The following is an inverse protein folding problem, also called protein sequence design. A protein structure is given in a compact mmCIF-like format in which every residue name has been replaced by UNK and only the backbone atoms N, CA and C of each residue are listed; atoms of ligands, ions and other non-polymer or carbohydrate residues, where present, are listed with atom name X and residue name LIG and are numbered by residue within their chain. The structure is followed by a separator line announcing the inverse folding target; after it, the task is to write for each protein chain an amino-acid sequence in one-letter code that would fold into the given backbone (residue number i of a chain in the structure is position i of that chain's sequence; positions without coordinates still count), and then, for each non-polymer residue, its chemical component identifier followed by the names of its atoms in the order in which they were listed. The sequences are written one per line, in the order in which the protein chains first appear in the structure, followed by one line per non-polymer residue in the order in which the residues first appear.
data_IF_483836971037
#
_entry.id   IF_483836971037
#
_cell.length_a   1.000
_cell.length_b   1.000
_cell.length_c   1.000
_cell.angle_alpha   90.00
_cell.angle_beta   90.00
_cell.angle_gamma   90.00
#
_symmetry.space_group_name_H-M   'P 1'
#
loop_
_entity.id
_entity.type
_entity.pdbx_description
1 polymer ?
#
# COMPACT_ATOMS: atom_id res chain seq x y z
N UNK A 1 -20.81 17.44 -0.45
CA UNK A 1 -21.11 16.01 0.73
C UNK A 1 -20.83 14.91 0.03
N UNK A 2 -20.65 13.81 0.62
CA UNK A 2 -20.31 12.14 0.17
C UNK A 2 -21.48 11.51 0.38
N UNK A 3 -21.53 11.23 -1.13
CA UNK A 3 -23.17 10.03 -1.65
C UNK A 3 -22.89 9.01 -0.23
N UNK A 4 -23.21 8.78 0.62
CA UNK A 4 -23.03 7.63 1.24
C UNK A 4 -23.48 6.17 0.90
N UNK A 5 -24.53 6.26 -0.50
CA UNK A 5 -25.07 5.07 -0.60
C UNK A 5 -23.82 4.15 -2.07
N UNK A 6 -23.21 5.03 -1.87
CA UNK A 6 -21.92 4.52 -3.16
C UNK A 6 -20.57 4.44 -2.72
N UNK A 7 -20.14 5.73 -1.37
CA UNK A 7 -19.29 5.67 -0.65
C UNK A 7 -18.54 3.99 -0.11
N UNK A 8 -18.93 3.13 0.14
CA UNK A 8 -18.24 1.83 0.46
C UNK A 8 -18.18 1.21 -1.01
N UNK A 9 -18.71 1.37 -1.87
CA UNK A 9 -18.03 0.75 -3.24
C UNK A 9 -16.87 1.07 -4.00
N UNK A 10 -16.87 2.46 -3.81
CA UNK A 10 -15.46 3.32 -4.10
C UNK A 10 -14.57 2.86 -3.25
N UNK A 11 -14.53 3.13 -1.71
CA UNK A 11 -13.57 2.41 -0.92
C UNK A 11 -13.30 0.42 -1.57
N UNK A 12 -14.25 -0.02 -2.25
CA UNK A 12 -13.80 -1.31 -2.35
C UNK A 12 -13.08 -1.35 -3.86
N UNK A 13 -13.17 -0.35 -4.78
CA UNK A 13 -12.71 -0.45 -6.04
C UNK A 13 -11.39 0.01 -6.15
N UNK A 14 -10.99 1.01 -4.77
CA UNK A 14 -9.74 1.67 -4.16
C UNK A 14 -9.15 0.99 -3.47
N UNK A 15 -9.33 -0.44 -2.71
CA UNK A 15 -9.46 -1.42 -1.76
C UNK A 15 -8.89 -2.81 -3.03
N UNK A 16 -9.43 -2.73 -4.04
CA UNK A 16 -9.09 -3.85 -5.15
C UNK A 16 -7.67 -3.21 -6.00
N UNK A 17 -8.04 -2.15 -6.17
CA UNK A 17 -6.47 -1.38 -7.16
C UNK A 17 -5.64 -1.52 -6.07
N UNK A 18 -5.42 -0.79 -5.11
CA UNK A 18 -4.34 -1.00 -4.05
C UNK A 18 -3.78 -2.86 -3.71
N UNK A 19 -4.99 -3.55 -3.42
CA UNK A 19 -4.10 -4.79 -3.23
C UNK A 19 -3.07 -5.20 -4.33
N UNK A 20 -3.99 -4.98 -5.61
CA UNK A 20 -3.67 -5.59 -7.28
C UNK A 20 -2.20 -4.74 -6.82
N UNK A 21 -2.33 -3.68 -7.01
CA UNK A 21 -0.68 -3.03 -7.01
C UNK A 21 0.63 -3.85 -6.25
N UNK A 22 0.58 -3.59 -4.74
CA UNK A 22 1.15 -4.24 -3.94
C UNK A 22 1.97 -5.52 -4.49
N UNK A 23 0.59 -6.43 -4.34
CA UNK A 23 1.22 -7.71 -4.58
C UNK A 23 2.07 -7.92 -6.51
N UNK A 24 1.47 -6.66 -7.18
CA UNK A 24 1.95 -7.04 -8.21
C UNK A 24 3.98 -6.52 -8.46
N UNK A 25 4.17 -5.62 -7.47
CA UNK A 25 4.90 -4.97 -7.20
C UNK A 25 6.27 -5.99 -6.65
N UNK A 26 5.67 -6.62 -5.38
CA UNK A 26 6.01 -7.45 -4.42
C UNK A 26 6.54 -8.94 -5.91
N UNK A 27 5.56 -9.37 -6.23
CA UNK A 27 5.68 -10.35 -7.39
C UNK A 27 6.55 -10.05 -8.48
N UNK A 28 7.15 -8.80 -9.25
CA UNK A 28 7.68 -7.94 -9.71
C UNK A 28 9.37 -8.60 -8.77
N UNK A 29 9.39 -8.11 -7.88
CA UNK A 29 11.18 -7.99 -7.11
C UNK A 29 10.76 -9.64 -6.76
N UNK A 30 10.39 -10.69 -6.98
CA UNK A 30 10.25 -11.79 -6.80
C UNK A 30 10.97 -12.45 -8.65
N UNK A 31 9.66 -12.66 -9.10
CA UNK A 31 9.99 -12.71 -10.69
C UNK A 31 10.46 -12.27 -11.29
N UNK A 32 10.82 -11.35 -11.55
CA UNK A 32 11.26 -10.18 -12.80
C UNK A 32 12.97 -9.87 -12.35
N UNK A 33 12.41 -9.38 -11.26
CA UNK A 33 14.00 -8.84 -10.69
C UNK A 33 15.00 -9.71 -10.12
N UNK A 34 14.25 -10.78 -9.53
CA UNK A 34 14.70 -11.81 -8.41
C UNK A 34 15.41 -11.08 -6.94
N UNK A 35 15.22 -12.16 -5.97
CA UNK A 35 15.22 -12.12 -4.63
C UNK A 35 16.82 -11.27 -4.55
N UNK A 36 18.03 -11.89 -5.05
CA UNK A 36 19.27 -11.40 -4.39
C UNK A 36 19.60 -9.97 -5.83
N UNK A 37 18.44 -9.80 -7.04
CA UNK A 37 18.62 -8.42 -7.73
C UNK A 37 18.35 -7.49 -7.44
N UNK A 38 16.88 -7.63 -6.55
CA UNK A 38 16.18 -7.00 -5.05
C UNK A 38 17.17 -6.32 -3.96
N UNK A 39 17.86 -7.43 -3.57
CA UNK A 39 18.92 -6.85 -2.19
C UNK A 39 20.12 -5.56 -2.72
N UNK A 40 20.70 -6.64 -3.86
CA UNK A 40 21.56 -5.54 -4.41
C UNK A 40 21.15 -4.59 -5.35
N UNK A 41 20.04 -3.83 -5.74
CA UNK A 41 19.59 -2.81 -6.21
C UNK A 41 19.60 -1.75 -4.76
N UNK A 42 18.69 -2.36 -3.19
CA UNK A 42 18.81 -1.88 -2.07
C UNK A 42 19.88 -1.38 -1.70
N UNK A 43 20.94 -2.28 -1.45
CA UNK A 43 22.34 -1.77 -1.71
C UNK A 43 22.70 -0.58 -1.89
N UNK A 44 22.20 -0.66 -3.45
CA UNK A 44 23.05 -0.02 -4.42
C UNK A 44 22.21 1.67 -4.01
N UNK A 45 21.14 1.76 -3.60
CA UNK A 45 20.45 2.80 -3.24
C UNK A 45 20.72 3.53 -1.75
N UNK A 46 21.68 2.53 -0.84
CA UNK A 46 21.78 3.22 0.50
C UNK A 46 21.25 2.22 1.63
N UNK A 47 20.59 1.44 1.21
CA UNK A 47 19.01 0.47 2.25
C UNK A 47 20.10 -0.62 2.21
N UNK A 48 19.89 -0.99 3.59
CA UNK A 48 19.96 -2.28 4.56
C UNK A 48 19.68 -3.42 3.63
N UNK A 49 21.00 -4.64 2.43
CA UNK A 49 20.31 -4.90 1.55
C UNK A 49 19.13 -5.92 2.32
N UNK A 50 19.28 -6.59 3.45
CA UNK A 50 18.32 -7.76 4.08
C UNK A 50 16.57 -7.14 3.93
N UNK A 51 16.71 -5.52 4.20
CA UNK A 51 15.50 -4.83 4.20
C UNK A 51 14.64 -5.39 2.72
N UNK A 52 15.10 -6.01 1.88
CA UNK A 52 14.49 -6.19 0.84
C UNK A 52 13.49 -7.39 0.89
N UNK A 53 13.75 -8.26 1.58
CA UNK A 53 13.38 -9.59 1.97
C UNK A 53 11.85 -8.82 3.22
N UNK A 54 12.13 -8.32 3.98
CA UNK A 54 10.88 -7.48 4.24
C UNK A 54 9.84 -6.66 3.89
N UNK A 55 10.20 -5.75 2.68
CA UNK A 55 9.69 -5.21 2.08
C UNK A 55 8.88 -6.08 1.25
N UNK A 56 9.73 -7.21 0.16
CA UNK A 56 9.11 -8.04 -0.31
C UNK A 56 7.60 -8.90 0.14
N UNK A 57 7.91 -9.40 1.09
CA UNK A 57 7.19 -10.23 2.63
C UNK A 57 5.84 -9.35 2.46
N UNK A 58 6.17 -7.55 3.18
CA UNK A 58 5.52 -7.03 3.22
C UNK A 58 4.35 -6.56 2.06
N UNK A 59 4.33 -6.44 0.94
CA UNK A 59 4.33 -5.91 0.00
C UNK A 59 2.79 -7.06 -0.49
N UNK A 60 3.84 -8.28 -0.28
CA UNK A 60 2.54 -9.62 -0.76
C UNK A 60 1.75 -9.50 0.08
N UNK A 61 1.89 -9.76 1.48
CA UNK A 61 1.02 -10.12 2.43
C UNK A 61 -0.07 -8.93 2.96
N UNK A 62 0.41 -7.74 2.64
CA UNK A 62 0.03 -6.71 3.01
C UNK A 62 -0.98 -6.57 2.07
N UNK A 63 -0.67 -6.83 0.77
CA UNK A 63 -1.67 -6.55 -0.72
C UNK A 63 -2.30 -7.55 -0.83
N UNK A 64 -2.33 -8.48 0.06
CA UNK A 64 -3.72 -9.59 -0.27
C UNK A 64 -4.56 -9.07 0.98
N UNK A 65 -3.95 -9.06 2.05
CA UNK A 65 -4.88 -8.17 3.52
C UNK A 65 -5.55 -7.13 2.87
N UNK A 66 -4.98 -6.17 2.40
CA UNK A 66 -5.75 -5.03 1.15
C UNK A 66 -6.70 -5.78 0.52
N UNK A 67 -6.30 -6.22 -0.33
CA UNK A 67 -6.99 -7.23 -1.40
C UNK A 67 -8.36 -7.85 -0.62
N UNK A 68 -8.21 -8.95 0.34
CA UNK A 68 -9.61 -9.45 1.25
C UNK A 68 -10.00 -7.95 1.80
N UNK A 69 -9.61 -6.78 2.73
CA UNK A 69 -10.35 -6.51 3.17
C UNK A 69 -10.45 -6.74 4.76
N UNK A 70 -8.66 -7.62 5.32
CA UNK A 70 -8.78 -8.08 6.35
C UNK A 70 -7.89 -6.70 7.42
N UNK A 71 -8.48 -6.07 7.73
CA UNK A 71 -7.77 -4.77 8.47
C UNK A 71 -7.17 -3.77 7.13
N UNK A 72 -7.64 -3.80 5.91
CA UNK A 72 -6.92 -3.36 5.31
C UNK A 72 -6.41 -2.01 5.48
N UNK A 73 -7.54 -0.92 6.42
CA UNK A 73 -7.13 0.31 6.47
C UNK A 73 -5.52 0.57 7.30
N UNK A 74 -5.72 -0.44 8.47
CA UNK A 74 -4.15 -0.53 9.02
C UNK A 74 -3.18 -0.94 8.16
N UNK A 75 -3.27 -1.90 7.65
CA UNK A 75 -2.16 -2.24 6.75
C UNK A 75 -1.73 -1.21 5.28
N UNK A 76 -2.73 -0.73 4.49
CA UNK A 76 -2.40 0.55 4.14
C UNK A 76 -1.89 2.03 4.69
N UNK A 77 -2.05 2.03 5.67
CA UNK A 77 -1.12 3.15 6.57
C UNK A 77 0.25 2.29 6.99
N UNK A 78 0.32 1.21 7.23
CA UNK A 78 1.41 0.72 7.61
C UNK A 78 2.66 0.47 6.86
N UNK A 79 2.06 0.49 5.37
CA UNK A 79 2.85 -0.07 3.99
C UNK A 79 3.26 1.45 3.61
N UNK A 80 2.54 2.71 4.10
CA UNK A 80 3.12 4.03 3.48
C UNK A 80 4.63 4.11 3.50
N UNK A 81 5.60 4.12 4.83
CA UNK A 81 7.02 3.82 5.17
C UNK A 81 7.61 3.52 3.62
N UNK A 82 6.83 2.29 2.79
CA UNK A 82 7.55 1.12 2.31
C UNK A 82 7.96 2.38 1.20
N UNK A 83 6.28 3.08 0.93
CA UNK A 83 6.31 3.84 -0.55
C UNK A 83 6.73 5.12 0.04
N UNK A 84 7.19 6.05 1.16
CA UNK A 84 8.30 6.45 1.45
C UNK A 84 9.50 6.52 0.73
N UNK A 85 10.09 5.18 1.18
CA UNK A 85 11.49 4.62 0.77
C UNK A 85 11.91 4.67 -0.78
N UNK A 86 10.41 4.05 -1.41
CA UNK A 86 10.36 4.07 -3.05
C UNK A 86 10.48 5.63 -3.43
N UNK A 87 9.84 6.91 -2.96
CA UNK A 87 9.47 7.92 -3.42
C UNK A 87 10.99 8.82 -3.22
N UNK A 88 11.91 8.11 -2.14
CA UNK A 88 13.16 8.67 -2.00
C UNK A 88 13.95 8.62 -3.03
N UNK A 89 13.84 6.88 -3.53
CA UNK A 89 15.05 6.32 -4.17
C UNK A 89 14.48 6.97 -5.80
N UNK A 90 13.37 7.40 -5.62
CA UNK A 90 12.74 8.28 -7.45
C UNK A 90 13.15 9.63 -7.72
N UNK A 91 13.29 10.13 -6.49
CA UNK A 91 13.08 11.63 -6.71
C UNK A 91 13.88 12.55 -7.92
N UNK A 92 15.12 11.95 -7.70
CA UNK A 92 16.09 12.26 -8.67
C UNK A 92 15.83 12.21 -10.20
N UNK A 93 15.10 10.88 -10.41
CA UNK A 93 14.38 10.61 -12.11
C UNK A 93 13.60 11.73 -12.38
N UNK A 94 12.60 12.62 -12.00
CA UNK A 94 12.20 13.38 -12.87
C UNK A 94 10.83 12.71 -11.82
N UNK A 95 9.35 13.70 -12.70
CA UNK A 95 8.18 13.16 -12.53
C UNK A 95 7.51 11.92 -12.71
N UNK A 96 8.03 11.53 -14.40
CA UNK A 96 7.17 10.72 -15.08
C UNK A 96 7.67 9.34 -14.46
N UNK A 97 6.97 8.85 -14.80
CA UNK A 97 7.23 6.95 -13.96
C UNK A 97 8.35 6.43 -15.35
N UNK A 98 7.64 6.92 -16.48
CA UNK A 98 8.62 6.02 -17.85
C UNK A 98 10.01 7.21 -17.87
N UNK A 99 10.41 8.30 -17.22
CA UNK A 99 11.77 8.34 -16.93
C UNK A 99 12.75 7.33 -16.45
N UNK A 100 14.27 7.89 -17.17
CA UNK A 100 15.04 6.48 -16.63
C UNK A 100 15.13 6.40 -15.60
N UNK A 101 15.10 4.88 -15.12
CA UNK A 101 15.13 4.84 -13.51
C UNK A 101 13.55 4.61 -12.67
N UNK A 102 12.57 4.86 -13.87
CA UNK A 102 11.37 5.52 -12.91
C UNK A 102 10.98 6.55 -12.41
N UNK A 103 9.90 7.42 -13.10
CA UNK A 103 9.62 9.09 -11.67
C UNK A 103 9.17 8.65 -10.94
N UNK A 104 9.43 9.54 -10.18
CA UNK A 104 8.84 9.75 -8.42
C UNK A 104 6.96 9.78 -8.36
N UNK A 105 6.25 10.10 -9.65
CA UNK A 105 5.27 10.50 -9.79
C UNK A 105 4.01 9.08 -8.95
N UNK A 106 4.27 7.98 -9.94
CA UNK A 106 3.67 6.48 -9.42
C UNK A 106 3.75 6.62 -7.47
N UNK A 107 5.09 6.55 -6.97
CA UNK A 107 5.28 6.18 -5.62
C UNK A 107 4.32 7.32 -5.02
N UNK A 108 4.25 8.06 -5.21
CA UNK A 108 3.21 9.48 -4.71
C UNK A 108 2.17 9.34 -4.80
N UNK A 109 1.59 8.61 -6.38
CA UNK A 109 0.43 8.42 -6.07
C UNK A 109 -0.28 7.45 -4.93
N UNK A 110 0.79 6.14 -5.20
CA UNK A 110 0.80 5.33 -4.31
C UNK A 110 0.30 5.46 -2.86
N UNK A 111 1.47 6.47 -2.67
CA UNK A 111 1.11 6.48 -1.03
C UNK A 111 -0.25 7.22 -0.60
N UNK A 112 -0.11 8.35 -1.69
CA UNK A 112 -1.22 9.32 -1.36
C UNK A 112 -2.89 8.29 -1.17
N UNK A 113 -2.97 7.03 -2.22
CA UNK A 113 -4.17 6.53 -2.54
C UNK A 113 -4.25 5.58 -0.87
N UNK A 114 -2.86 5.20 -0.39
CA UNK A 114 -2.77 3.97 0.55
C UNK A 114 -3.60 5.01 1.73
N UNK A 115 -3.20 6.77 1.85
CA UNK A 115 -3.38 7.29 2.79
C UNK A 115 -5.09 6.99 2.72
N UNK A 116 -5.38 8.05 1.50
CA UNK A 116 -6.63 7.63 1.81
C UNK A 116 -7.54 6.55 2.24
N UNK A 117 -7.35 5.16 1.49
CA UNK A 117 -7.55 3.51 1.80
C UNK A 117 -7.81 3.78 3.49
N UNK A 118 -6.74 4.02 4.39
CA UNK A 118 -6.29 3.95 5.93
C UNK A 118 -7.55 5.29 5.86
N UNK A 119 -7.87 6.26 5.87
CA UNK A 119 -8.87 6.81 6.27
C UNK A 119 -10.55 6.61 6.19
N UNK A 120 -10.48 6.11 4.97
CA UNK A 120 -12.04 5.73 4.28
C UNK A 120 -12.35 4.55 4.99
N UNK A 121 -11.60 3.42 5.24
CA UNK A 121 -11.83 2.32 5.29
C UNK A 121 -12.43 1.28 3.83
N UNK A 122 -11.98 -0.17 4.67
CA UNK A 122 -12.15 -1.04 3.76
C UNK A 122 -13.34 -0.94 2.83
N UNK A 123 -13.86 -0.42 3.07
CA UNK A 123 -15.61 -0.94 2.26
C UNK A 123 -16.52 -1.81 2.33
N UNK A 124 -17.14 -2.18 1.27
CA UNK A 124 -18.07 -3.73 1.05
C UNK A 124 -17.39 -4.92 0.37
N UNK A 125 -17.68 -5.75 1.22
CA UNK A 125 -17.25 -6.91 0.94
C UNK A 125 -15.97 -7.13 1.55
N UNK A 126 -15.52 -6.38 2.50
CA UNK A 126 -14.16 -6.43 3.60
C UNK A 126 -14.60 -7.49 4.05
N UNK A 127 -13.82 -8.70 4.47
CA UNK A 127 -13.54 -9.91 5.33
C UNK A 127 -13.40 -9.34 7.07
N UNK A 128 -13.11 -8.40 6.87
CA UNK A 128 -13.29 -7.75 8.60
C UNK A 128 -13.20 -6.61 8.74
N UNK A 129 -14.74 -6.30 8.78
CA UNK A 129 -15.52 -5.23 9.49
C UNK A 129 -15.03 -4.68 10.49
N UNK A 130 -14.06 -5.41 11.62
CA UNK A 130 -14.24 -4.88 12.87
C UNK A 130 -13.22 -4.17 12.93
N UNK A 131 -13.14 -2.78 14.16
CA UNK A 131 -11.88 -2.47 14.33
C UNK A 131 -10.86 -2.79 14.96
N UNK A 132 -9.54 -2.69 15.05
CA UNK A 132 -8.58 -3.34 15.96
C UNK A 132 -9.06 -3.30 17.77
N UNK A 133 -9.02 -4.50 18.11
CA UNK A 133 -9.23 -4.50 19.33
C UNK A 133 -8.49 -3.44 19.70
N UNK A 134 -8.89 -2.12 20.69
CA UNK A 134 -8.23 -1.33 21.62
C UNK A 134 -8.45 0.85 20.35
N UNK A 135 -8.98 0.20 19.22
CA UNK A 135 -9.60 1.12 18.65
C UNK A 135 -10.62 1.47 18.49
N UNK A 136 -11.55 0.04 19.04
CA UNK A 136 -13.11 0.39 18.57
C UNK A 136 -13.53 1.68 19.36
N UNK A 137 -14.52 2.43 18.42
CA UNK A 137 -15.07 3.40 18.93
C UNK A 137 -16.25 3.39 20.31
N UNK A 138 -16.17 4.25 21.00
CA UNK A 138 -17.48 4.20 22.17
C UNK A 138 -18.58 4.10 21.30
N UNK A 139 -19.60 3.36 21.38
CA UNK A 139 -20.66 3.39 21.08
C UNK A 139 -21.17 5.40 20.97
N UNK A 140 -21.84 5.62 19.77
CA UNK A 140 -22.63 7.16 19.79
C UNK A 140 -23.66 6.59 20.94
N UNK A 141 -23.89 7.13 21.91
CA UNK A 141 -25.26 7.23 23.09
C UNK A 141 -26.49 7.62 22.13
N UNK A 142 -27.31 7.38 21.05
CA UNK A 142 -28.41 7.34 20.45
C UNK A 142 -29.15 8.43 21.49
N UNK A 143 -28.72 9.91 21.73
CA UNK A 143 -29.74 10.60 22.11
C UNK A 143 -30.98 11.48 21.28
#
# INVERSE_FOLDING_TARGET
MIDTRFAPYGALLLRLGLGAMWISHGLLKVLVFTLPGTVAFFESVGFWGPLAYVVVAAELIGGAAILLGVYGRYVSAALIPIMAGALMTHLGNGWVFSAAGGGWEYPAFLMLASAVHALIGDGAYALSRGELPGFARPARAVS
#
